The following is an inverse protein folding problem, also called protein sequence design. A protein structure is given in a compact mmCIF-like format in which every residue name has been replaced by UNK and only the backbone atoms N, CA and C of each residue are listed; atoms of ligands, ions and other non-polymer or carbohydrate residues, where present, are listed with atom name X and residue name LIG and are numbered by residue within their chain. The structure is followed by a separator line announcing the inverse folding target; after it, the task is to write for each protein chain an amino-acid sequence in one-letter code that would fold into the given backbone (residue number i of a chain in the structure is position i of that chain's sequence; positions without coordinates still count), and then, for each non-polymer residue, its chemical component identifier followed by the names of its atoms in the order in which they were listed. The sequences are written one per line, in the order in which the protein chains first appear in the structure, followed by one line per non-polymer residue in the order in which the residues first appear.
data_IF_963535393086
#
_entry.id   IF_963535393086
#
_cell.length_a   1.000
_cell.length_b   1.000
_cell.length_c   1.000
_cell.angle_alpha   90.00
_cell.angle_beta   90.00
_cell.angle_gamma   90.00
#
_symmetry.space_group_name_H-M   'P 1'
#
loop_
_entity.id
_entity.type
_entity.pdbx_description
1 polymer ?
#
# COMPACT_ATOMS: atom_id res chain seq x y z
N UNK A 1 2.91 -17.62 -17.28
CA UNK A 1 4.01 -16.47 -17.23
C UNK A 1 4.84 -17.41 -15.67
N UNK A 2 5.95 -17.41 -15.38
CA UNK A 2 6.89 -18.19 -14.35
C UNK A 2 6.25 -17.18 -13.19
N UNK A 3 6.60 -17.49 -11.93
CA UNK A 3 6.65 -16.90 -10.78
C UNK A 3 7.39 -16.00 -10.36
N UNK A 4 8.80 -15.91 -11.09
CA UNK A 4 9.97 -15.03 -11.13
C UNK A 4 9.25 -13.65 -12.24
N UNK A 5 8.46 -14.02 -12.83
CA UNK A 5 8.08 -12.41 -13.52
C UNK A 5 7.14 -11.91 -12.99
N UNK A 6 6.50 -12.32 -12.25
CA UNK A 6 5.41 -11.65 -11.47
C UNK A 6 6.33 -10.84 -9.99
N UNK A 7 7.39 -11.57 -9.58
CA UNK A 7 8.38 -11.15 -8.67
C UNK A 7 8.96 -10.07 -8.97
N UNK A 8 9.62 -9.71 -10.44
CA UNK A 8 10.68 -8.69 -10.66
C UNK A 8 9.74 -7.85 -10.90
N UNK A 9 8.02 -7.78 -11.46
CA UNK A 9 7.34 -6.71 -11.70
C UNK A 9 6.74 -6.51 -9.99
N UNK A 10 6.67 -7.21 -9.24
CA UNK A 10 6.65 -6.54 -7.85
C UNK A 10 7.62 -5.72 -7.18
N UNK A 11 8.56 -5.99 -7.85
CA UNK A 11 10.08 -5.28 -7.50
C UNK A 11 10.05 -4.10 -7.97
N UNK A 12 9.85 -3.96 -8.87
CA UNK A 12 9.99 -2.80 -10.07
C UNK A 12 8.62 -1.90 -9.53
N UNK A 13 7.59 -2.36 -8.80
CA UNK A 13 6.71 -1.47 -8.47
C UNK A 13 6.80 -1.17 -7.28
N UNK A 14 7.60 -1.84 -6.08
CA UNK A 14 8.34 -1.39 -4.86
C UNK A 14 8.92 0.00 -5.34
N UNK A 15 10.01 -0.02 -6.35
CA UNK A 15 10.71 1.05 -6.58
C UNK A 15 10.12 2.31 -6.67
N UNK A 16 8.99 2.12 -7.68
CA UNK A 16 8.04 3.33 -8.21
C UNK A 16 7.33 3.83 -7.03
N UNK A 17 6.76 3.16 -6.16
CA UNK A 17 6.16 3.58 -5.01
C UNK A 17 7.04 4.02 -4.17
N UNK A 18 8.27 3.91 -3.73
CA UNK A 18 9.35 4.64 -3.37
C UNK A 18 9.41 6.50 -3.39
N UNK A 19 9.31 6.44 -4.84
CA UNK A 19 9.19 7.92 -5.23
C UNK A 19 8.07 8.41 -5.09
N UNK A 20 6.55 8.10 -4.49
CA UNK A 20 5.60 8.61 -4.13
C UNK A 20 5.25 9.60 -3.23
N UNK A 21 6.08 9.04 -1.95
CA UNK A 21 5.90 9.90 -0.34
C UNK A 21 6.91 11.10 -0.66
N UNK A 22 8.21 11.27 -1.34
CA UNK A 22 8.80 12.45 -1.29
C UNK A 22 8.10 13.12 -2.33
N UNK A 23 7.61 13.14 -3.38
CA UNK A 23 6.99 13.78 -4.40
C UNK A 23 5.76 14.83 -3.73
N UNK A 24 4.92 13.61 -2.69
CA UNK A 24 3.64 14.42 -2.49
C UNK A 24 4.48 15.08 -1.01
N UNK A 25 5.30 15.00 -0.15
CA UNK A 25 5.72 15.78 0.74
C UNK A 25 6.28 17.42 -0.46
N UNK A 26 7.05 17.21 -1.23
CA UNK A 26 7.36 18.46 -1.90
C UNK A 26 6.39 18.99 -2.40
N UNK A 27 5.05 18.55 -2.68
CA UNK A 27 3.69 18.93 -3.07
C UNK A 27 2.90 19.77 -1.64
N UNK A 28 3.02 19.07 -0.60
CA UNK A 28 2.41 19.27 0.64
C UNK A 28 2.93 20.63 1.07
N UNK A 29 4.86 21.06 0.85
CA UNK A 29 5.43 21.95 1.02
C UNK A 29 5.11 23.27 0.39
N UNK A 30 5.07 22.93 -1.25
CA UNK A 30 4.71 23.91 -2.05
C UNK A 30 3.12 24.43 -1.27
N UNK A 31 2.80 23.64 -1.00
CA UNK A 31 0.87 23.91 -1.11
C UNK A 31 0.93 24.48 0.50
N UNK A 32 1.21 24.47 1.54
CA UNK A 32 1.48 24.69 3.13
C UNK A 32 0.27 23.62 3.65
N UNK A 33 0.26 22.30 3.38
CA UNK A 33 -0.93 21.30 3.23
C UNK A 33 -0.91 20.21 2.97
N UNK A 34 -0.55 19.07 3.92
CA UNK A 34 -0.39 18.04 3.42
C UNK A 34 -1.71 17.19 2.82
N UNK A 35 -2.87 17.33 3.52
CA UNK A 35 -4.22 16.86 3.57
C UNK A 35 -4.61 17.24 1.83
N UNK A 36 -3.95 18.87 1.38
CA UNK A 36 -4.21 19.26 -0.12
C UNK A 36 -3.37 18.25 -1.31
N UNK A 37 -2.17 17.95 -1.05
CA UNK A 37 -1.43 17.20 -1.59
C UNK A 37 -1.67 16.05 -1.35
N UNK A 38 -2.60 15.21 -0.14
CA UNK A 38 -2.76 13.92 -0.72
C UNK A 38 -3.65 14.09 -1.06
N UNK A 39 -4.82 14.88 -1.47
CA UNK A 39 -6.79 15.22 -1.93
C UNK A 39 -5.66 15.12 -3.31
N UNK A 40 -4.80 15.81 -4.30
CA UNK A 40 -4.64 16.05 -5.44
C UNK A 40 -3.86 14.96 -5.82
N UNK A 41 -2.55 14.34 -5.15
CA UNK A 41 -2.29 12.52 -5.37
C UNK A 41 -3.18 11.87 -5.71
N UNK A 42 -4.16 11.75 -4.55
CA UNK A 42 -5.56 10.51 -4.82
C UNK A 42 -6.24 10.79 -6.35
N UNK A 43 -6.72 12.26 -6.72
CA UNK A 43 -7.61 12.52 -7.25
C UNK A 43 -7.00 12.12 -8.83
N UNK A 44 -5.81 12.19 -9.22
CA UNK A 44 -4.93 11.95 -10.18
C UNK A 44 -4.92 10.32 -10.19
N UNK A 45 -4.73 9.94 -9.31
CA UNK A 45 -4.75 8.83 -8.89
C UNK A 45 -5.79 8.13 -9.78
N UNK A 46 -7.04 8.30 -9.11
CA UNK A 46 -8.50 8.13 -9.52
C UNK A 46 -8.42 8.30 -11.04
N UNK A 47 -8.36 9.55 -11.86
CA UNK A 47 -8.33 10.06 -13.16
C UNK A 47 -7.66 8.86 -13.89
N UNK A 48 -6.09 8.55 -13.68
CA UNK A 48 -5.99 7.26 -14.04
C UNK A 48 -6.72 6.35 -13.98
N UNK A 49 -6.96 5.75 -12.96
CA UNK A 49 -7.42 4.32 -13.23
C UNK A 49 -8.85 4.52 -13.63
N UNK A 50 -9.39 5.36 -13.68
CA UNK A 50 -10.67 5.65 -14.58
C UNK A 50 -10.29 5.28 -15.95
N UNK A 51 -9.55 5.87 -16.66
CA UNK A 51 -8.84 6.20 -17.78
C UNK A 51 -8.64 5.04 -18.41
N UNK A 52 -7.49 4.21 -17.77
CA UNK A 52 -7.38 2.18 -17.57
C UNK A 52 -8.91 1.22 -17.52
N UNK A 53 -9.50 2.19 -16.37
CA UNK A 53 -11.04 1.04 -16.78
C UNK A 53 -11.61 1.12 -17.95
N UNK A 54 -11.59 2.18 -18.25
CA UNK A 54 -12.31 2.56 -19.62
C UNK A 54 -11.55 1.54 -21.21
N UNK A 55 -10.53 1.91 -21.15
CA UNK A 55 -9.94 1.52 -22.21
C UNK A 55 -9.57 -0.20 -22.11
N UNK A 56 -9.31 -0.67 -20.64
CA UNK A 56 -8.55 -1.90 -21.00
C UNK A 56 -10.20 -2.77 -20.51
N UNK A 57 -10.82 -2.27 -19.37
CA UNK A 57 -12.43 -3.38 -19.65
C UNK A 57 -13.67 -2.57 -20.15
N UNK A 58 -13.40 -1.98 -20.76
CA UNK A 58 -14.35 -1.74 -22.06
C UNK A 58 -15.86 -0.58 -21.29
N UNK A 59 -15.28 0.06 -19.61
CA UNK A 59 -16.53 0.81 -18.86
C UNK A 59 -16.97 -0.48 -18.76
N UNK A 60 -16.76 -1.61 -18.40
CA UNK A 60 -17.73 -2.95 -17.69
C UNK A 60 -18.56 -2.25 -16.67
N UNK A 61 -19.94 -2.69 -16.68
CA UNK A 61 -20.97 -2.18 -16.12
C UNK A 61 -20.82 -2.47 -14.54
N UNK A 62 -21.41 -1.51 -13.92
CA UNK A 62 -21.56 -0.72 -12.45
C UNK A 62 -22.39 -1.86 -12.30
N UNK A 63 -23.22 -2.49 -12.22
CA UNK A 63 -24.08 -3.30 -12.08
C UNK A 63 -24.34 -4.02 -10.90
N UNK A 64 -23.07 -4.30 -10.34
CA UNK A 64 -22.70 -5.23 -9.47
C UNK A 64 -22.20 -4.39 -8.25
N UNK A 65 -22.42 -3.07 -8.22
CA UNK A 65 -21.94 -2.23 -7.29
C UNK A 65 -22.54 -2.45 -5.90
N UNK A 66 -23.75 -2.73 -6.41
CA UNK A 66 -25.11 -2.79 -4.78
C UNK A 66 -24.80 -4.06 -4.39
N UNK A 67 -23.88 -5.04 -4.78
CA UNK A 67 -23.97 -6.66 -4.13
C UNK A 67 -22.87 -6.49 -3.30
N UNK A 68 -21.70 -5.45 -3.83
CA UNK A 68 -20.22 -5.55 -2.76
C UNK A 68 -20.55 -5.67 -1.21
N UNK A 69 -19.63 -6.15 -0.91
CA UNK A 69 -19.85 -6.38 0.44
C UNK A 69 -18.98 -4.55 0.82
N UNK A 70 -19.73 -4.32 2.19
CA UNK A 70 -19.24 -3.14 2.44
C UNK A 70 -17.91 -2.66 3.32
N UNK A 71 -16.87 -3.39 3.32
CA UNK A 71 -15.39 -3.81 4.11
C UNK A 71 -14.60 -3.46 2.15
N UNK A 72 -15.14 -3.58 1.43
CA UNK A 72 -14.57 -2.83 0.08
C UNK A 72 -13.84 -1.49 0.07
N UNK A 73 -15.03 -0.32 0.86
CA UNK A 73 -14.23 0.89 1.43
C UNK A 73 -13.26 1.41 1.83
N UNK A 74 -12.98 0.11 2.75
CA UNK A 74 -12.05 0.06 3.83
C UNK A 74 -10.47 -0.03 2.76
N UNK A 75 -10.29 -0.71 2.05
CA UNK A 75 -9.30 -0.44 0.98
C UNK A 75 -9.14 1.03 0.32
N UNK A 76 -9.98 1.77 0.20
CA UNK A 76 -9.74 2.96 -0.53
C UNK A 76 -9.95 3.90 1.36
N UNK A 77 -10.23 4.35 1.78
CA UNK A 77 -10.00 4.57 3.51
C UNK A 77 -8.15 4.57 3.98
N UNK A 78 -7.12 3.16 3.50
CA UNK A 78 -6.36 2.78 4.08
C UNK A 78 -5.40 3.07 3.08
N UNK A 79 -5.75 3.23 2.00
CA UNK A 79 -4.93 3.95 0.77
C UNK A 79 -4.55 5.89 0.91
N UNK A 80 -6.10 6.05 1.34
CA UNK A 80 -5.96 7.91 1.85
C UNK A 80 -5.00 7.73 3.38
N UNK A 81 -5.13 7.44 4.18
CA UNK A 81 -4.66 7.11 5.40
C UNK A 81 -2.61 7.11 5.19
N UNK A 82 -3.04 6.12 4.47
CA UNK A 82 -1.01 6.01 3.72
C UNK A 82 -0.59 6.83 3.26
N UNK A 83 -1.33 7.38 2.07
CA UNK A 83 -0.65 8.79 1.32
C UNK A 83 -0.14 9.85 2.27
N UNK A 84 -1.32 10.10 3.01
CA UNK A 84 -1.33 11.23 4.14
C UNK A 84 -0.55 11.02 4.88
N UNK A 85 -0.59 9.61 5.90
CA UNK A 85 0.75 9.41 6.18
C UNK A 85 2.38 9.56 6.35
N UNK A 86 2.00 9.01 4.79
CA UNK A 86 3.62 9.14 3.74
C UNK A 86 3.98 10.51 3.92
N UNK A 87 3.64 11.37 3.24
CA UNK A 87 3.10 13.08 3.41
C UNK A 87 4.21 13.37 4.19
N UNK A 88 3.22 13.02 5.83
CA UNK A 88 3.85 13.38 7.35
C UNK A 88 5.08 13.10 7.93
N UNK A 89 5.21 11.15 7.74
CA UNK A 89 6.01 10.40 8.71
C UNK A 89 7.45 10.24 8.13
N UNK A 90 7.01 9.96 6.94
CA UNK A 90 8.43 9.52 5.83
C UNK A 90 9.70 10.89 5.42
N UNK A 91 8.88 12.23 6.26
CA UNK A 91 10.26 13.34 6.39
C UNK A 91 10.88 13.23 7.36
N UNK A 92 10.45 12.46 8.53
CA UNK A 92 10.43 12.90 10.02
C UNK A 92 11.34 11.66 10.33
N UNK A 93 10.84 10.31 9.55
CA UNK A 93 11.56 9.26 9.66
C UNK A 93 12.67 8.79 8.87
N UNK A 94 13.10 9.50 7.87
CA UNK A 94 14.01 9.42 6.90
C UNK A 94 12.60 7.64 6.02
N UNK A 95 13.24 8.17 4.84
CA UNK A 95 12.14 7.12 3.37
C UNK A 95 12.93 5.61 4.23
N UNK A 96 14.21 5.15 4.19
CA UNK A 96 13.83 3.50 4.35
C UNK A 96 13.64 2.82 5.46
N UNK A 97 13.42 4.10 6.91
CA UNK A 97 12.85 3.62 7.95
C UNK A 97 11.21 3.83 7.62
N UNK A 98 10.58 4.50 6.86
CA UNK A 98 9.29 4.56 6.98
C UNK A 98 8.69 3.57 6.04
N UNK A 99 9.35 2.98 5.07
CA UNK A 99 9.07 2.40 4.05
C UNK A 99 9.07 0.79 5.43
N UNK A 100 10.35 0.60 6.01
CA UNK A 100 10.58 -0.48 6.29
C UNK A 100 9.61 -1.01 7.49
N UNK A 101 9.11 0.09 8.26
CA UNK A 101 8.32 0.18 9.14
C UNK A 101 6.92 -0.43 8.55
N UNK A 102 6.39 -0.07 7.20
CA UNK A 102 4.85 0.40 6.81
C UNK A 102 5.02 -1.58 6.15
N UNK A 103 6.10 -1.92 5.86
CA UNK A 103 6.20 -3.63 5.12
C UNK A 103 6.14 -4.34 6.08
N UNK A 104 6.95 -4.08 7.19
CA UNK A 104 6.20 -4.89 8.69
C UNK A 104 5.00 -4.74 9.58
N UNK A 105 4.06 -3.43 9.65
CA UNK A 105 2.80 -3.61 9.49
C UNK A 105 1.92 -4.13 8.67
N UNK A 106 2.72 -4.00 7.52
CA UNK A 106 1.41 -4.93 6.00
C UNK A 106 1.50 -6.58 6.83
N UNK A 107 2.83 -7.10 7.19
CA UNK A 107 3.03 -8.34 7.08
C UNK A 107 2.45 -8.81 8.07
N UNK A 108 2.55 -8.17 9.69
CA UNK A 108 1.66 -8.26 10.41
C UNK A 108 0.13 -8.47 10.17
N UNK A 109 -0.39 -7.79 9.57
CA UNK A 109 -1.61 -7.99 9.24
C UNK A 109 -2.10 -8.57 8.08
N UNK A 110 -1.18 -9.13 7.51
CA UNK A 110 -1.49 -10.02 6.81
C UNK A 110 -1.73 -11.64 7.44
N UNK A 111 -1.04 -11.80 8.75
CA UNK A 111 -0.99 -12.92 9.83
C UNK A 111 -2.80 -12.98 10.07
N UNK A 112 -3.08 -11.81 10.47
CA UNK A 112 -4.76 -11.95 10.73
C UNK A 112 -5.63 -11.71 9.31
N UNK A 113 -5.09 -11.40 8.45
CA UNK A 113 -6.08 -11.59 7.05
C UNK A 113 -6.19 -13.63 6.85
N UNK A 114 -5.09 -13.74 6.60
CA UNK A 114 -4.78 -15.41 6.22
C UNK A 114 -5.00 -15.98 7.45
N UNK A 115 -5.06 -16.09 9.01
CA UNK A 115 -5.64 -16.60 9.94
C UNK A 115 -7.23 -16.72 10.37
N UNK A 116 -7.54 -15.49 9.77
CA UNK A 116 -9.27 -15.55 10.04
C UNK A 116 -9.60 -15.51 8.91
N UNK A 117 -9.65 -15.38 7.62
CA UNK A 117 -10.01 -15.42 6.12
C UNK A 117 -10.73 -14.40 5.68
N UNK A 118 -10.12 -13.03 6.38
CA UNK A 118 -10.89 -11.67 6.34
C UNK A 118 -10.86 -11.30 4.91
N UNK A 119 -12.26 -10.73 4.68
CA UNK A 119 -12.48 -9.97 3.27
C UNK A 119 -12.54 -11.18 2.32
N UNK A 120 -13.06 -12.06 2.72
CA UNK A 120 -13.28 -13.21 1.61
C UNK A 120 -12.58 -14.25 1.30
N UNK A 121 -11.36 -13.99 1.60
CA UNK A 121 -10.03 -14.79 1.85
C UNK A 121 -10.04 -16.22 2.28
N UNK A 122 -9.37 -16.85 1.87
CA UNK A 122 -9.14 -18.63 2.90
C UNK A 122 -8.46 -18.47 3.58
N UNK A 123 -8.89 -19.01 4.69
CA UNK A 123 -8.46 -19.25 5.82
C UNK A 123 -6.82 -19.74 5.56
N UNK A 124 -5.82 -19.73 5.77
CA UNK A 124 -4.55 -20.19 5.65
C UNK A 124 -3.73 -20.21 7.17
N UNK A 125 -3.18 -21.47 7.76
CA UNK A 125 -2.92 -21.86 8.97
C UNK A 125 -1.25 -20.98 8.50
N UNK A 126 -0.89 -20.34 9.69
CA UNK A 126 0.37 -19.24 9.33
C UNK A 126 1.78 -20.53 10.28
N UNK A 127 2.15 -20.46 8.91
CA UNK A 127 3.34 -21.09 8.82
C UNK A 127 4.35 -20.81 10.11
N UNK A 128 5.42 -21.75 10.16
CA UNK A 128 6.76 -21.07 11.34
C UNK A 128 7.55 -20.59 10.61
N UNK A 129 7.71 -20.67 9.17
CA UNK A 129 8.40 -20.18 7.80
C UNK A 129 8.36 -18.70 7.81
N UNK A 130 6.62 -18.49 8.13
CA UNK A 130 6.49 -17.28 7.66
C UNK A 130 6.77 -16.23 8.93
N UNK A 131 6.66 -16.65 10.32
CA UNK A 131 6.95 -16.17 11.78
C UNK A 131 8.38 -15.63 11.83
N UNK A 132 9.19 -16.51 11.11
CA UNK A 132 10.88 -16.93 11.39
C UNK A 132 11.03 -15.48 10.29
N UNK A 133 10.32 -15.54 9.69
CA UNK A 133 10.67 -14.17 8.38
C UNK A 133 9.95 -13.10 8.62
N UNK A 134 9.36 -13.11 9.62
CA UNK A 134 8.68 -11.72 10.04
C UNK A 134 9.47 -11.31 11.09
N UNK A 135 10.04 -12.60 12.20
CA UNK A 135 11.00 -11.72 13.30
C UNK A 135 12.28 -11.18 12.29
N UNK A 136 12.75 -11.82 11.01
CA UNK A 136 14.21 -11.17 10.44
C UNK A 136 13.84 -9.79 9.46
N UNK A 137 12.28 -9.67 9.03
CA UNK A 137 12.15 -8.60 8.86
C UNK A 137 11.93 -7.40 10.76
N UNK A 138 11.53 -7.39 11.25
CA UNK A 138 11.36 -6.84 12.27
C UNK A 138 12.85 -6.31 12.83
N UNK A 139 13.72 -7.55 12.74
CA UNK A 139 15.02 -7.14 13.17
C UNK A 139 15.65 -5.92 12.25
N UNK A 140 15.23 -6.76 10.70
CA UNK A 140 16.09 -5.70 9.54
C UNK A 140 15.47 -3.88 9.94
N UNK A 141 13.83 -3.78 10.28
CA UNK A 141 13.64 -2.66 10.68
C UNK A 141 14.52 -1.88 12.01
N UNK A 142 14.86 -2.59 12.98
CA UNK A 142 15.67 -1.80 14.11
C UNK A 142 16.93 -1.74 13.30
N UNK A 143 17.39 -2.45 12.58
CA UNK A 143 18.80 -2.36 12.04
C UNK A 143 18.48 -1.38 11.27
N UNK A 144 17.73 -1.03 10.41
CA UNK A 144 17.67 0.19 9.30
C UNK A 144 17.49 1.68 10.26
N UNK A 145 16.48 1.62 11.07
CA UNK A 145 16.61 2.65 12.08
C UNK A 145 17.92 3.07 13.04
N UNK A 146 18.36 1.84 13.09
CA UNK A 146 19.72 2.53 13.98
C UNK A 146 20.51 3.30 12.96
N UNK A 147 21.04 3.45 11.87
CA UNK A 147 21.90 3.99 11.13
C UNK A 147 21.00 5.48 11.11
#
# INVERSE_FOLDING_TARGET
MSNTVYVVVALVVGVLISFQPPINASMARMLESPLLAATISLFISCILMLMLWLYNDNGKSLNQLAVLPWWIIIGGVAGAVFVTSSIIIAPILGMAAFIVCIIAGQLFGSIFIDQFGLFGMEIKAVSLQKVFGLILIFTGVILVRLD
#
